data_IF_792963492539
#
_entry.id   IF_792963492539
#
_cell.length_a   1.000
_cell.length_b   1.000
_cell.length_c   1.000
_cell.angle_alpha   90.00
_cell.angle_beta   90.00
_cell.angle_gamma   90.00
#
_symmetry.space_group_name_H-M   'P 1'
#
loop_
_entity.id
_entity.type
_entity.pdbx_description
1 polymer ?
#
# COMPACT_ATOMS: atom_id res chain seq x y z
N UNK A 1 -15.49 6.09 7.95
CA UNK A 1 -16.10 6.76 9.05
C UNK A 1 -17.44 6.91 8.49
N UNK A 2 -18.03 7.49 9.42
CA UNK A 2 -19.67 7.51 9.20
C UNK A 2 -20.05 8.98 9.29
N UNK A 3 -21.37 9.11 8.47
CA UNK A 3 -21.89 10.77 8.68
C UNK A 3 -23.32 10.89 9.02
N UNK A 4 -23.63 11.63 10.24
CA UNK A 4 -24.95 11.41 11.11
C UNK A 4 -25.34 12.77 10.66
N UNK A 5 -26.90 12.83 10.93
CA UNK A 5 -27.70 14.09 10.69
C UNK A 5 -28.12 14.25 12.20
N UNK A 6 -28.08 15.80 12.62
CA UNK A 6 -27.78 16.34 13.55
C UNK A 6 -28.91 17.11 13.90
N UNK A 7 -29.84 17.73 13.42
CA UNK A 7 -31.18 17.86 13.77
C UNK A 7 -32.00 17.40 14.43
N UNK A 8 -32.77 18.12 14.68
CA UNK A 8 -33.69 18.05 15.97
C UNK A 8 -34.44 17.24 16.31
N UNK A 9 -35.14 16.22 14.95
CA UNK A 9 -36.43 15.36 14.50
C UNK A 9 -35.36 13.95 14.19
N UNK A 10 -34.08 13.86 13.33
CA UNK A 10 -33.24 12.73 12.84
C UNK A 10 -32.02 12.78 13.60
N UNK A 11 -31.65 13.61 15.03
CA UNK A 11 -30.48 12.98 15.69
C UNK A 11 -29.78 11.50 15.66
N UNK A 12 -28.87 11.26 14.89
CA UNK A 12 -27.72 10.21 14.83
C UNK A 12 -28.86 9.44 13.52
N UNK A 13 -29.65 10.19 12.59
CA UNK A 13 -29.81 9.44 11.21
C UNK A 13 -28.48 8.85 9.68
N UNK A 14 -28.16 8.24 10.01
CA UNK A 14 -27.20 7.82 8.75
C UNK A 14 -26.91 8.78 7.47
N UNK A 15 -26.53 9.42 7.12
CA UNK A 15 -26.21 10.15 5.90
C UNK A 15 -25.80 9.34 4.87
N UNK A 16 -24.35 8.59 5.77
CA UNK A 16 -23.41 7.84 4.75
C UNK A 16 -22.01 7.63 5.74
N UNK A 17 -21.27 6.50 4.56
CA UNK A 17 -20.01 5.81 5.30
C UNK A 17 -19.20 6.24 3.95
N UNK A 18 -17.91 6.19 4.14
CA UNK A 18 -16.65 6.15 3.33
C UNK A 18 -15.91 5.01 4.00
N UNK A 19 -15.20 3.53 3.16
CA UNK A 19 -14.35 2.89 3.56
C UNK A 19 -13.11 3.08 2.95
N UNK A 20 -11.95 3.00 3.39
CA UNK A 20 -10.75 3.71 2.92
C UNK A 20 -10.26 2.11 3.18
N UNK A 21 -9.64 1.63 2.20
CA UNK A 21 -8.62 0.53 2.47
C UNK A 21 -7.14 0.67 2.38
N UNK A 22 -6.09 1.21 3.44
CA UNK A 22 -4.55 1.43 3.72
C UNK A 22 -4.08 0.58 2.94
N UNK A 23 -4.19 -0.56 2.56
CA UNK A 23 -2.91 -1.47 1.80
C UNK A 23 -2.16 -0.80 0.69
N UNK A 24 -3.04 0.02 -0.06
CA UNK A 24 -1.88 1.13 -0.49
C UNK A 24 -0.75 1.86 -0.05
N UNK A 25 -1.10 2.15 1.05
CA UNK A 25 0.00 3.24 2.19
C UNK A 25 0.93 2.54 2.97
N UNK A 26 0.32 0.91 3.22
CA UNK A 26 1.22 0.27 3.49
C UNK A 26 2.72 -0.60 1.99
N UNK A 27 1.92 -0.60 1.36
CA UNK A 27 2.91 -0.94 0.33
C UNK A 27 3.86 0.20 -0.07
N UNK A 28 3.83 0.89 0.08
CA UNK A 28 4.26 2.44 -0.38
C UNK A 28 5.40 2.70 1.20
N UNK A 29 5.09 2.38 2.61
CA UNK A 29 5.83 2.23 3.31
C UNK A 29 7.02 0.98 3.29
N UNK A 30 6.68 -0.11 2.53
CA UNK A 30 7.58 -1.19 2.43
C UNK A 30 8.43 -1.13 1.21
N UNK A 31 8.21 -0.32 0.33
CA UNK A 31 8.95 0.11 -0.01
C UNK A 31 10.38 1.11 -0.38
N UNK A 32 9.79 2.30 0.84
CA UNK A 32 10.68 3.22 1.17
C UNK A 32 11.73 2.83 1.96
N UNK A 33 12.34 1.86 2.00
CA UNK A 33 13.68 1.71 2.68
C UNK A 33 14.95 1.67 1.64
N UNK A 34 13.97 2.02 0.30
CA UNK A 34 15.09 1.69 -1.07
C UNK A 34 15.40 3.04 -1.61
N UNK A 35 15.03 4.29 -0.68
CA UNK A 35 15.01 5.40 -1.15
C UNK A 35 15.54 6.62 0.16
N UNK A 36 16.96 6.13 0.22
CA UNK A 36 17.60 6.86 1.05
C UNK A 36 18.11 8.56 0.38
N UNK A 37 16.54 9.66 0.86
CA UNK A 37 16.89 11.16 0.28
C UNK A 37 16.17 11.16 1.64
N UNK A 38 17.53 11.88 2.15
CA UNK A 38 17.52 12.40 3.98
C UNK A 38 16.27 12.88 4.41
N UNK A 39 15.51 13.25 4.06
CA UNK A 39 14.05 13.39 4.47
C UNK A 39 12.80 12.42 5.13
N UNK A 40 13.11 11.04 4.75
CA UNK A 40 12.28 10.34 4.69
C UNK A 40 11.99 9.40 5.98
N UNK A 41 11.41 10.44 7.13
CA UNK A 41 10.71 9.64 8.41
C UNK A 41 9.60 8.37 7.62
N UNK A 42 9.58 6.90 7.69
CA UNK A 42 8.67 6.22 7.06
C UNK A 42 7.14 6.72 7.44
N UNK A 43 6.70 7.64 6.82
CA UNK A 43 5.34 8.16 6.45
C UNK A 43 4.68 8.13 5.41
N UNK A 44 3.51 7.36 5.12
CA UNK A 44 2.92 7.84 4.09
C UNK A 44 1.09 8.17 3.97
N UNK A 45 1.16 9.60 3.42
CA UNK A 45 -0.58 10.41 3.74
C UNK A 45 -1.42 9.76 2.11
N UNK A 46 -2.80 9.84 2.43
CA UNK A 46 -3.64 9.88 1.48
C UNK A 46 -4.26 10.65 1.54
N UNK A 47 -4.66 11.82 0.65
CA UNK A 47 -6.06 12.81 0.52
C UNK A 47 -6.77 13.26 -0.89
N UNK A 48 -7.50 13.20 -0.21
CA UNK A 48 -8.79 13.69 -1.23
C UNK A 48 -10.32 13.38 -1.23
N UNK A 49 -11.31 13.48 -2.13
CA UNK A 49 -12.54 13.88 -2.05
C UNK A 49 -13.44 12.09 -2.52
N UNK A 50 -13.95 11.17 -1.34
CA UNK A 50 -14.67 10.28 -1.12
C UNK A 50 -15.73 9.91 -1.21
N UNK A 51 -16.52 9.35 -2.09
CA UNK A 51 -17.39 9.00 -1.96
C UNK A 51 -18.20 8.90 -0.77
N UNK A 52 -19.32 9.58 -0.49
CA UNK A 52 -19.89 9.07 0.48
C UNK A 52 -21.41 8.38 0.28
N UNK A 53 -21.43 6.54 0.46
CA UNK A 53 -22.33 6.09 0.32
C UNK A 53 -23.45 5.87 1.76
N UNK A 54 -24.95 5.61 1.07
CA UNK A 54 -25.57 5.11 2.02
C UNK A 54 -26.07 3.86 1.26
N UNK A 55 -26.25 2.91 2.03
CA UNK A 55 -26.93 1.61 1.49
C UNK A 55 -27.99 1.18 1.33
N UNK A 56 -29.31 2.08 1.30
CA UNK A 56 -30.26 2.30 0.97
C UNK A 56 -30.23 3.45 -0.59
N UNK A 57 -30.00 4.48 0.27
CA UNK A 57 -30.23 5.53 -1.02
C UNK A 57 -28.76 5.74 -1.78
N UNK A 58 -27.83 4.77 -1.96
CA UNK A 58 -26.58 4.90 -2.93
C UNK A 58 -25.66 6.04 -2.41
N UNK A 59 -25.33 6.62 -3.74
CA UNK A 59 -24.48 8.21 -3.68
C UNK A 59 -24.87 9.20 -2.86
N UNK A 60 -24.65 9.10 -1.48
CA UNK A 60 -25.25 10.61 -1.01
C UNK A 60 -24.26 11.94 -1.01
N UNK A 61 -23.00 12.00 -1.55
CA UNK A 61 -22.18 12.90 -1.74
C UNK A 61 -20.77 12.82 -1.88
N UNK A 62 -19.90 13.81 -1.08
CA UNK A 62 -18.49 13.55 -0.98
C UNK A 62 -17.41 13.87 0.15
N UNK A 63 -17.17 13.10 0.76
CA UNK A 63 -15.91 13.59 1.95
C UNK A 63 -14.66 14.00 1.22
N UNK A 64 -13.68 15.07 2.06
CA UNK A 64 -12.62 14.90 1.97
C UNK A 64 -12.05 14.33 3.21
N UNK A 65 -11.31 13.27 2.52
CA UNK A 65 -10.24 13.09 3.90
C UNK A 65 -8.78 12.87 3.59
N UNK A 66 -8.15 13.19 4.46
CA UNK A 66 -6.94 13.45 4.96
C UNK A 66 -6.31 12.28 5.25
N UNK A 67 -5.84 11.01 5.09
CA UNK A 67 -5.11 9.92 6.47
C UNK A 67 -3.56 9.73 5.95
N UNK A 68 -2.86 10.16 6.91
CA UNK A 68 -1.48 9.94 7.06
C UNK A 68 -0.80 8.80 7.97
N UNK A 69 -0.27 7.66 7.47
CA UNK A 69 0.70 6.75 8.43
C UNK A 69 2.06 7.16 9.06
N UNK A 70 1.94 6.59 10.17
CA UNK A 70 3.92 6.74 10.51
C UNK A 70 3.92 5.55 11.14
N UNK A 71 4.98 4.47 10.81
CA UNK A 71 5.36 3.28 11.42
C UNK A 71 5.79 3.87 13.01
N UNK A 72 6.02 3.44 14.11
CA UNK A 72 6.48 3.72 15.16
C UNK A 72 6.95 2.28 15.60
N UNK A 73 8.35 2.03 15.92
CA UNK A 73 8.94 0.93 16.12
C UNK A 73 9.52 -0.39 15.20
N UNK A 74 10.33 -1.10 16.14
CA UNK A 74 11.21 -2.08 14.75
C UNK A 74 10.20 -3.18 14.57
N UNK A 75 10.01 -3.35 13.52
CA UNK A 75 9.39 -4.34 12.22
C UNK A 75 8.98 -5.64 12.91
N UNK A 76 8.32 -5.66 13.27
CA UNK A 76 7.76 -7.46 13.95
C UNK A 76 7.34 -7.74 12.53
N UNK A 77 7.81 -8.80 12.25
CA UNK A 77 8.08 -9.63 11.19
C UNK A 77 6.76 -10.36 11.30
N UNK A 78 5.58 -9.69 10.63
CA UNK A 78 4.30 -10.06 10.28
C UNK A 78 3.92 -11.49 9.38
N UNK A 79 4.80 -12.89 9.93
CA UNK A 79 5.07 -13.97 8.99
C UNK A 79 3.67 -14.26 8.79
N UNK A 80 2.58 -13.79 8.70
CA UNK A 80 0.77 -14.22 8.44
C UNK A 80 0.65 -13.43 7.25
N UNK A 81 0.96 -12.25 7.19
CA UNK A 81 0.93 -11.36 5.90
C UNK A 81 1.21 -11.94 4.91
N UNK A 82 0.25 -11.77 3.42
CA UNK A 82 1.04 -11.81 2.24
C UNK A 82 2.60 -10.92 2.24
N UNK A 83 3.37 -10.39 3.19
CA UNK A 83 4.02 -9.52 3.12
C UNK A 83 5.22 -10.06 2.51
N UNK A 84 5.69 -9.25 1.44
CA UNK A 84 6.95 -9.29 0.32
C UNK A 84 6.42 -9.65 -0.92
N UNK A 85 5.16 -9.78 -0.98
CA UNK A 85 3.89 -10.20 -2.06
C UNK A 85 3.37 -8.87 -2.75
N UNK A 86 4.24 -8.26 -3.98
CA UNK A 86 3.04 -7.05 -4.20
C UNK A 86 2.11 -7.79 -5.37
N UNK A 87 0.94 -7.32 -5.05
CA UNK A 87 -0.63 -7.77 -6.24
C UNK A 87 -0.26 -6.49 -6.96
N UNK A 88 -0.34 -6.96 -8.18
CA UNK A 88 -0.98 -6.01 -9.56
C UNK A 88 -1.99 -6.19 -10.14
N UNK A 89 -2.88 -5.29 -10.54
CA UNK A 89 -4.26 -5.88 -11.29
C UNK A 89 -3.87 -5.50 -12.96
N UNK A 90 -2.85 -5.38 -12.83
CA UNK A 90 -2.52 -4.96 -14.19
C UNK A 90 -1.36 -6.28 -14.60
N UNK A 91 -1.69 -6.98 -15.97
CA UNK A 91 -1.07 -8.02 -16.70
C UNK A 91 0.37 -7.48 -16.57
N UNK A 92 0.87 -6.07 -17.05
CA UNK A 92 2.21 -5.90 -18.09
C UNK A 92 2.17 -4.85 -17.03
N UNK A 93 4.02 -4.45 -16.56
CA UNK A 93 4.43 -3.84 -15.50
C UNK A 93 4.97 -2.94 -16.45
N UNK A 94 5.20 -1.31 -16.06
CA UNK A 94 6.35 -0.64 -16.71
C UNK A 94 7.78 -1.17 -16.86
N UNK A 95 7.79 -1.37 -18.21
CA UNK A 95 9.59 -1.77 -17.91
C UNK A 95 10.56 -1.11 -17.58
N UNK A 96 10.62 0.08 -17.13
CA UNK A 96 11.31 1.19 -17.16
C UNK A 96 10.94 1.39 -15.09
N UNK A 97 10.12 0.86 -14.46
CA UNK A 97 9.84 0.34 -13.33
C UNK A 97 10.35 -1.37 -12.60
N UNK A 98 10.38 -1.91 -13.65
CA UNK A 98 10.13 -3.33 -13.21
C UNK A 98 10.38 -4.01 -14.49
N UNK A 99 11.84 -5.01 -13.80
CA UNK A 99 11.53 -6.11 -14.49
C UNK A 99 11.50 -7.19 -14.30
N UNK A 100 10.91 -8.27 -15.38
CA UNK A 100 9.57 -9.40 -14.69
C UNK A 100 11.22 -10.47 -15.18
N UNK A 101 11.46 -11.47 -14.06
CA UNK A 101 12.45 -12.18 -13.86
C UNK A 101 11.97 -13.51 -14.56
N UNK A 102 10.75 -14.20 -14.07
CA UNK A 102 10.09 -15.26 -13.51
C UNK A 102 8.52 -14.97 -13.97
N UNK A 103 7.91 -15.70 -14.74
CA UNK A 103 6.32 -16.76 -14.98
C UNK A 103 6.76 -17.51 -14.31
N UNK A 104 5.97 -17.46 -12.57
CA UNK A 104 6.21 -18.96 -12.16
C UNK A 104 4.77 -19.42 -12.60
N UNK A 105 3.47 -19.27 -12.61
CA UNK A 105 1.96 -19.65 -12.71
C UNK A 105 1.12 -19.25 -12.41
N UNK A 106 -0.16 -19.76 -12.44
CA UNK A 106 -1.43 -19.39 -11.82
C UNK A 106 -1.37 -19.65 -10.57
N UNK A 107 -2.18 -18.90 -10.12
CA UNK A 107 -2.42 -18.84 -8.20
C UNK A 107 -4.11 -18.51 -8.04
N UNK A 108 -4.55 -18.96 -7.20
CA UNK A 108 -6.18 -18.77 -7.42
C UNK A 108 -6.54 -19.19 -6.01
N UNK A 109 -7.86 -18.26 -5.27
CA UNK A 109 -8.29 -19.10 -4.35
C UNK A 109 -9.79 -18.37 -4.10
N UNK A 110 -10.55 -19.50 -3.48
CA UNK A 110 -12.14 -19.80 -3.30
C UNK A 110 -12.20 -19.78 -1.70
N UNK A 111 -12.86 -18.33 -1.28
CA UNK A 111 -13.27 -18.26 -0.26
C UNK A 111 -14.71 -18.00 -0.20
N UNK A 112 -15.58 -18.78 1.01
CA UNK A 112 -16.95 -18.91 1.31
C UNK A 112 -17.09 -18.40 2.83
N UNK A 113 -18.08 -17.19 2.61
CA UNK A 113 -18.68 -16.83 3.96
C UNK A 113 -20.50 -16.96 4.16
N UNK A 114 -21.13 -17.15 5.21
CA UNK A 114 -22.25 -17.06 5.29
C UNK A 114 -22.74 -15.41 4.87
N UNK A 115 -23.77 -15.53 4.29
CA UNK A 115 -24.24 -13.83 4.24
C UNK A 115 -25.44 -14.33 5.39
N UNK A 116 -25.10 -12.72 5.86
CA UNK A 116 -25.56 -12.09 7.13
C UNK A 116 -27.17 -11.86 6.94
N UNK A 117 -28.02 -11.91 5.78
CA UNK A 117 -29.07 -11.43 5.44
C UNK A 117 -29.58 -12.88 6.36
N UNK A 118 -29.30 -13.88 6.21
CA UNK A 118 -29.90 -15.16 5.80
C UNK A 118 -29.46 -15.51 7.43
N UNK A 119 -28.52 -15.44 8.48
CA UNK A 119 -28.78 -15.64 9.57
C UNK A 119 -30.28 -15.90 10.90
N UNK A 120 -30.58 -16.95 11.09
CA UNK A 120 -31.95 -16.68 12.10
C UNK A 120 -32.34 -15.65 12.94
N UNK A 121 -30.41 -15.35 13.75
CA UNK A 121 -31.02 -14.06 14.40
C UNK A 121 -31.68 -13.02 14.33
N UNK A 122 -31.09 -12.45 12.71
CA UNK A 122 -31.46 -11.16 12.38
C UNK A 122 -32.74 -11.13 11.55
N UNK A 123 -33.66 -11.95 12.13
CA UNK A 123 -34.80 -11.50 11.68
C UNK A 123 -35.95 -10.44 12.07
N UNK A 124 -35.03 -9.68 13.02
CA UNK A 124 -35.36 -8.50 13.67
C UNK A 124 -34.51 -6.99 13.11
N UNK A 125 -33.42 -7.44 12.03
CA UNK A 125 -32.51 -5.82 11.54
C UNK A 125 -33.69 -5.17 11.10
N UNK A 126 -33.16 -3.89 10.58
CA UNK A 126 -33.63 -2.85 9.73
C UNK A 126 -32.38 -3.28 8.63
N UNK A 127 -33.51 -3.43 7.52
CA UNK A 127 -32.63 -3.53 6.21
C UNK A 127 -31.27 -3.05 5.82
N UNK A 128 -31.19 -1.38 6.81
CA UNK A 128 -29.90 -0.75 5.96
C UNK A 128 -28.69 -1.46 6.91
N UNK A 129 -28.93 -1.88 8.51
CA UNK A 129 -27.87 -2.63 9.16
C UNK A 129 -27.22 -4.08 8.80
N UNK A 130 -28.54 -4.34 8.16
CA UNK A 130 -28.28 -5.73 7.56
C UNK A 130 -27.47 -5.64 6.07
N UNK A 131 -27.87 -4.57 5.28
CA UNK A 131 -26.76 -3.99 4.37
C UNK A 131 -25.17 -3.68 4.64
N UNK A 132 -25.34 -3.26 5.79
CA UNK A 132 -24.09 -2.65 6.04
C UNK A 132 -23.20 -4.06 6.54
N UNK A 133 -23.71 -4.91 7.15
CA UNK A 133 -22.66 -6.13 7.80
C UNK A 133 -22.37 -6.77 6.50
N UNK A 134 -23.76 -7.16 5.61
CA UNK A 134 -23.24 -7.61 4.21
C UNK A 134 -22.23 -6.50 3.04
N UNK A 135 -21.68 -6.01 3.15
CA UNK A 135 -20.43 -4.79 2.57
C UNK A 135 -19.47 -5.40 3.35
N UNK A 136 -19.76 -4.93 4.83
CA UNK A 136 -18.48 -5.19 5.74
C UNK A 136 -17.45 -6.68 5.32
N UNK A 137 -18.66 -7.31 5.37
CA UNK A 137 -18.34 -8.74 4.98
C UNK A 137 -17.41 -8.97 3.48
N UNK A 138 -18.35 -8.41 2.36
CA UNK A 138 -17.51 -8.33 1.55
C UNK A 138 -16.03 -7.91 1.30
N UNK A 139 -15.88 -6.80 1.78
CA UNK A 139 -14.96 -6.28 2.35
C UNK A 139 -13.71 -7.14 2.97
N UNK A 140 -14.28 -7.84 3.81
CA UNK A 140 -13.10 -9.16 4.32
C UNK A 140 -12.91 -9.70 4.36
N UNK A 141 -13.90 -10.40 3.31
CA UNK A 141 -13.64 -11.75 2.20
C UNK A 141 -12.54 -10.96 1.13
N UNK A 142 -13.02 -9.60 0.47
CA UNK A 142 -12.04 -9.62 -0.39
C UNK A 142 -10.09 -9.25 -0.35
N UNK A 143 -10.48 -8.81 1.42
CA UNK A 143 -9.08 -8.50 2.29
C UNK A 143 -8.35 -9.73 2.30
N UNK A 144 -9.23 -10.92 2.50
CA UNK A 144 -9.02 -12.43 3.00
C UNK A 144 -8.50 -13.31 1.18
N UNK A 145 -9.33 -12.95 0.55
CA UNK A 145 -8.85 -13.86 -0.51
C UNK A 145 -7.56 -12.92 -1.68
N UNK A 146 -7.47 -12.00 -0.95
CA UNK A 146 -6.05 -11.32 -1.41
C UNK A 146 -4.74 -11.59 -0.71
N UNK A 147 -4.69 -12.00 0.32
CA UNK A 147 -3.66 -11.85 1.42
C UNK A 147 -3.42 -13.41 1.14
N UNK A 148 -4.65 -15.06 0.76
CA UNK A 148 -4.38 -16.01 0.47
C UNK A 148 -3.82 -16.37 -0.86
N UNK A 149 -4.17 -15.54 -2.24
CA UNK A 149 -3.65 -15.87 -3.43
C UNK A 149 -2.04 -15.11 -2.91
N UNK A 150 -1.88 -13.87 -2.23
CA UNK A 150 -0.20 -13.65 -1.92
C UNK A 150 0.42 -14.66 -1.38
N UNK A 151 0.06 -15.40 -0.49
CA UNK A 151 0.56 -16.16 0.73
C UNK A 151 1.11 -17.65 -0.31
N UNK A 152 -0.17 -17.97 -1.24
CA UNK A 152 -0.16 -18.98 -2.51
C UNK A 152 0.78 -18.53 -3.37
N UNK A 153 1.40 -17.78 -3.44
CA UNK A 153 2.24 -17.08 -4.37
C UNK A 153 3.76 -16.84 -3.95
N UNK A 154 3.79 -16.34 -2.76
CA UNK A 154 5.19 -16.72 -1.95
C UNK A 154 5.30 -17.79 -1.77
N UNK A 155 4.31 -18.89 -1.25
CA UNK A 155 4.76 -20.30 -1.49
C UNK A 155 5.43 -21.17 -2.84
N UNK A 156 4.62 -20.67 -3.75
CA UNK A 156 5.28 -20.97 -5.46
C UNK A 156 6.83 -20.37 -5.61
N UNK A 157 7.64 -19.19 -4.68
CA UNK A 157 8.80 -18.74 -4.75
C UNK A 157 8.42 -17.46 -5.11
N UNK A 158 7.26 -16.63 -5.73
CA UNK A 158 6.82 -15.42 -6.21
C UNK A 158 7.28 -14.59 -5.29
N UNK A 159 7.51 -13.48 -5.57
CA UNK A 159 7.02 -11.58 -4.95
C UNK A 159 6.06 -10.72 -5.64
N UNK A 160 5.81 -11.50 -6.35
CA UNK A 160 4.68 -10.38 -7.11
C UNK A 160 3.28 -11.10 -7.94
N UNK A 161 2.56 -10.87 -8.02
CA UNK A 161 0.93 -11.16 -8.55
C UNK A 161 0.66 -10.42 -9.55
N UNK A 162 0.40 -10.84 -10.94
CA UNK A 162 0.48 -10.21 -12.09
C UNK A 162 -1.41 -10.29 -12.51
N UNK A 163 -1.85 -9.37 -13.15
CA UNK A 163 -3.44 -9.74 -12.99
C UNK A 163 -4.12 -9.73 -11.74
N UNK A 164 -4.23 -9.93 -11.33
CA UNK A 164 -4.85 -9.97 -9.45
C UNK A 164 -6.54 -9.41 -9.70
N UNK A 165 -7.22 -10.43 -9.83
CA UNK A 165 -8.47 -10.33 -10.11
C UNK A 165 -9.23 -11.14 -8.98
N UNK A 166 -10.16 -10.07 -8.44
CA UNK A 166 -11.06 -10.41 -7.25
C UNK A 166 -12.65 -10.52 -7.82
N UNK A 167 -13.42 -11.49 -7.70
CA UNK A 167 -14.84 -11.82 -7.83
C UNK A 167 -15.49 -12.19 -6.82
N UNK A 168 -16.78 -11.08 -6.65
CA UNK A 168 -17.70 -11.33 -5.61
C UNK A 168 -19.22 -11.88 -5.67
N UNK A 169 -19.78 -13.09 -5.30
CA UNK A 169 -20.79 -13.32 -5.86
C UNK A 169 -21.52 -14.14 -4.60
N UNK A 170 -23.08 -13.88 -4.69
CA UNK A 170 -23.89 -14.22 -4.00
C UNK A 170 -24.58 -15.63 -4.83
N UNK A 171 -24.46 -16.75 -3.87
CA UNK A 171 -24.30 -18.04 -4.25
C UNK A 171 -25.51 -18.88 -3.26
N UNK A 172 -26.27 -18.12 -3.31
CA UNK A 172 -28.39 -18.52 -2.50
C UNK A 172 -27.82 -19.57 -1.22
N UNK A 173 -27.89 -20.26 -1.11
CA UNK A 173 -27.61 -21.50 -0.21
C UNK A 173 -25.91 -21.19 0.38
N UNK A 174 -25.08 -20.90 -0.42
CA UNK A 174 -23.63 -21.33 -0.08
C UNK A 174 -23.16 -19.71 0.73
N UNK A 175 -23.92 -18.59 0.36
CA UNK A 175 -23.77 -17.10 0.72
C UNK A 175 -22.45 -16.66 0.10
N UNK A 176 -21.95 -16.15 0.33
CA UNK A 176 -21.14 -14.84 -0.03
C UNK A 176 -19.88 -15.65 -0.65
N UNK A 177 -19.21 -15.59 -1.94
CA UNK A 177 -18.51 -16.28 -2.33
C UNK A 177 -17.00 -15.63 -3.18
N UNK A 178 -16.04 -15.02 -2.59
CA UNK A 178 -15.07 -14.85 -3.10
C UNK A 178 -14.10 -15.41 -4.26
N UNK A 179 -13.45 -15.24 -5.22
CA UNK A 179 -12.47 -15.70 -6.20
C UNK A 179 -11.73 -15.05 -6.49
N UNK A 180 -10.61 -15.00 -6.34
CA UNK A 180 -9.70 -14.17 -6.87
C UNK A 180 -8.38 -15.19 -7.09
N UNK A 181 -8.02 -14.26 -8.30
CA UNK A 181 -6.19 -15.28 -9.30
C UNK A 181 -6.05 -14.38 -9.67
N UNK A 182 -4.82 -14.85 -10.16
CA UNK A 182 -3.66 -14.17 -10.92
C UNK A 182 -2.37 -14.60 -11.06
N UNK A 183 -1.13 -14.44 -11.68
CA UNK A 183 0.04 -15.05 -11.98
C UNK A 183 0.66 -14.44 -11.37
N UNK A 184 1.53 -15.45 -10.34
CA UNK A 184 3.12 -14.96 -9.48
C UNK A 184 3.95 -15.12 -10.28
N UNK A 185 4.45 -14.31 -9.68
CA UNK A 185 5.92 -13.77 -10.99
C UNK A 185 7.01 -13.04 -10.03
N UNK A 186 8.22 -13.46 -10.09
CA UNK A 186 9.32 -13.09 -9.50
C UNK A 186 9.87 -11.55 -10.61
N UNK A 187 9.58 -10.43 -9.98
CA UNK A 187 10.28 -9.38 -10.42
C UNK A 187 10.61 -8.32 -9.61
N UNK A 188 11.44 -7.73 -10.50
CA UNK A 188 12.67 -6.89 -10.00
C UNK A 188 12.37 -5.61 -10.19
N UNK A 189 12.55 -4.27 -9.08
CA UNK A 189 12.56 -3.14 -9.48
C UNK A 189 14.06 -2.85 -10.13
N UNK A 190 13.62 -1.76 -11.27
CA UNK A 190 15.15 -1.41 -12.28
C UNK A 190 15.75 0.13 -11.49
N UNK A 191 17.20 -0.46 -11.11
CA UNK A 191 17.76 0.43 -10.26
C UNK A 191 18.09 1.25 -11.27
N UNK A 192 17.95 2.64 -11.38
CA UNK A 192 18.62 4.16 -12.40
C UNK A 192 19.95 3.91 -11.64
N UNK A 193 21.03 3.21 -12.60
CA UNK A 193 22.49 3.16 -12.12
C UNK A 193 23.00 4.55 -12.60
N UNK A 194 22.26 5.02 -13.54
CA UNK A 194 22.66 6.18 -13.80
C UNK A 194 22.74 7.49 -13.17
N UNK A 195 21.88 7.71 -12.16
CA UNK A 195 21.65 8.51 -11.45
C UNK A 195 22.48 8.55 -10.17
N UNK A 196 22.45 7.15 -9.56
CA UNK A 196 23.48 7.09 -8.44
C UNK A 196 25.04 7.19 -9.17
N UNK A 197 25.61 6.78 -10.36
CA UNK A 197 26.76 6.82 -10.92
C UNK A 197 26.99 8.12 -10.77
N UNK A 198 26.28 9.23 -11.64
CA UNK A 198 26.39 10.94 -11.61
C UNK A 198 26.42 11.51 -10.43
N UNK A 199 25.41 11.14 -9.74
CA UNK A 199 25.52 11.64 -8.05
C UNK A 199 27.39 11.19 -7.30
N UNK A 200 27.28 10.00 -7.70
CA UNK A 200 28.74 9.53 -7.11
C UNK A 200 30.18 10.27 -7.79
N UNK A 201 29.94 10.65 -8.88
CA UNK A 201 31.21 11.44 -10.18
C UNK A 201 30.87 12.45 -9.50
N UNK A 202 30.02 13.60 -9.39
CA UNK A 202 29.90 14.76 -8.31
C UNK A 202 30.67 14.94 -7.63
N UNK A 203 30.10 13.50 -6.29
CA UNK A 203 30.57 13.76 -4.58
C UNK A 203 32.23 13.89 -4.86
N UNK A 204 32.51 12.95 -6.22
CA UNK A 204 34.14 12.73 -5.87
C UNK A 204 34.67 13.71 -6.33
N UNK A 205 34.07 14.66 -7.83
CA UNK A 205 34.95 15.91 -7.97
C UNK A 205 34.93 17.05 -7.09
N UNK A 206 33.96 16.62 -5.74
CA UNK A 206 34.25 17.93 -4.84
C UNK A 206 35.01 17.73 -3.80
N UNK A 207 35.07 16.46 -3.60
CA UNK A 207 36.07 15.83 -2.36
C UNK A 207 37.37 16.19 -3.55
N UNK A 208 37.60 15.99 -4.68
CA UNK A 208 39.04 16.41 -5.57
C UNK A 208 39.20 17.76 -4.78
N UNK A 209 38.70 18.72 -5.71
CA UNK A 209 38.33 20.30 -5.51
C UNK A 209 39.10 20.35 -3.83
N UNK A 210 38.26 19.87 -3.20
CA UNK A 210 38.36 20.25 -1.56
C UNK A 210 39.79 19.81 -1.06
N UNK A 211 39.99 18.54 -1.95
CA UNK A 211 41.72 18.14 -1.30
C UNK A 211 42.83 19.31 -1.78
N UNK A 212 42.77 19.71 -2.60
CA UNK A 212 43.11 20.55 -4.20
C UNK A 212 43.51 22.05 -2.94
N UNK A 213 42.36 22.15 -2.53
CA UNK A 213 42.34 23.96 -1.89
C UNK A 213 43.12 23.58 -0.28
N UNK A 214 42.73 22.64 0.22
CA UNK A 214 43.75 21.83 1.30
C UNK A 214 45.11 22.26 1.45
N UNK A 215 45.37 21.51 -0.13
CA UNK A 215 47.21 21.60 0.10
C UNK A 215 47.80 22.75 -0.50
N UNK A 216 46.72 23.62 -1.51
CA UNK A 216 47.18 25.17 -1.56
C UNK A 216 47.29 26.08 -0.38
N UNK A 217 46.45 25.66 1.07
CA UNK A 217 45.81 26.58 1.98
C UNK A 217 47.29 26.16 3.22
N UNK A 218 47.85 24.48 3.26
CA UNK A 218 48.94 24.18 3.95
C UNK A 218 50.21 24.56 2.71
N UNK A 219 50.12 24.48 1.86
CA UNK A 219 51.44 25.08 1.00
C UNK A 219 51.75 26.55 1.17
N UNK A 220 50.68 27.72 1.61
CA UNK A 220 51.00 28.70 2.34
C UNK A 220 50.94 29.25 3.56
N UNK A 221 51.54 28.31 4.74
CA UNK A 221 51.74 28.30 5.48
C UNK A 221 53.17 28.45 6.21
N UNK A 222 54.15 27.91 5.30
CA UNK A 222 55.16 27.77 6.00
C UNK A 222 56.61 28.71 5.78
N UNK A 223 56.35 29.47 5.34
CA UNK A 223 57.63 31.03 4.72
C UNK A 223 57.15 32.25 6.10
N UNK A 224 56.33 31.76 7.04
CA UNK A 224 56.78 32.97 8.18
C UNK A 224 57.00 32.45 9.37
N UNK A 225 58.81 31.92 9.94
CA UNK A 225 59.07 31.84 10.71
C UNK A 225 60.88 31.81 10.25
N UNK A 226 61.17 33.39 10.60
CA UNK A 226 62.42 33.68 10.80
C UNK A 226 62.39 35.07 11.22
N UNK A 227 62.98 35.16 12.75
CA UNK A 227 63.65 35.64 13.50
C UNK A 227 63.60 37.10 13.38
N UNK A 228 63.30 37.99 14.57
CA UNK A 228 63.83 39.09 14.53
C UNK A 228 64.41 39.56 16.29
N UNK A 229 65.82 38.49 16.54
CA UNK A 229 66.61 39.12 17.77
C UNK A 229 66.85 40.75 17.74
#
# INVERSE_FOLDING_TARGET
>A
MRVLDHDVYSTDDLIGSVTIDFNLLLQRLNNADDLDDGHASGSSSLEGWFPLFDTLCGLRGELRVSVSLRVIGDVASFSEASAGVQLFTVSTLAPDVYEMQETIGLVDELLVEADPEFEWRDTFRQARRSNEVRQSCCYRLHAAARRAVGRKARSVGGNAVLGYYCELDLEGDSGIVARAYGTACKIQPVRNILLEDLQNLTIDADKDRAAEARATLLGHRVTRTSESN
#
